data_IF_508860161218
#
_entry.id   IF_508860161218
#
_cell.length_a   1.000
_cell.length_b   1.000
_cell.length_c   1.000
_cell.angle_alpha   90.00
_cell.angle_beta   90.00
_cell.angle_gamma   90.00
#
_symmetry.space_group_name_H-M   'P 1'
#
loop_
_entity.id
_entity.type
_entity.pdbx_description
1 polymer ?
#
# COMPACT_ATOMS: atom_id res chain seq x y z
N UNK A 1 8.16 -2.08 -30.20
CA UNK A 1 7.39 -2.98 -31.46
C UNK A 1 6.44 -1.97 -32.08
N UNK A 2 6.50 -2.12 -33.40
CA UNK A 2 6.29 -0.60 -33.78
C UNK A 2 4.80 0.32 -33.33
N UNK A 3 6.10 1.42 -32.80
CA UNK A 3 5.32 2.59 -32.13
C UNK A 3 6.51 3.85 -33.52
N UNK A 4 5.20 3.74 -35.01
CA UNK A 4 6.07 5.36 -35.22
C UNK A 4 6.45 6.29 -34.00
N UNK A 5 7.79 6.95 -34.45
CA UNK A 5 7.68 8.09 -33.53
C UNK A 5 6.86 9.41 -34.64
N UNK A 6 5.78 9.00 -34.28
CA UNK A 6 5.06 10.66 -34.63
C UNK A 6 5.52 11.28 -33.43
N UNK A 7 6.48 12.24 -33.67
CA UNK A 7 6.70 13.94 -33.17
C UNK A 7 5.19 14.13 -33.11
N UNK A 8 4.63 14.13 -31.86
CA UNK A 8 3.24 15.19 -31.69
C UNK A 8 4.05 16.21 -30.91
N UNK A 9 4.37 17.38 -32.05
CA UNK A 9 4.60 18.93 -32.16
C UNK A 9 3.58 18.96 -30.80
N UNK A 10 4.05 19.49 -29.90
CA UNK A 10 3.01 20.38 -28.87
C UNK A 10 3.13 21.36 -29.62
N UNK A 11 1.27 21.32 -30.16
CA UNK A 11 0.74 22.84 -30.48
C UNK A 11 0.90 23.52 -28.87
N UNK A 12 1.49 24.73 -28.91
CA UNK A 12 1.26 25.60 -28.09
C UNK A 12 -0.10 25.79 -27.78
N UNK A 13 -0.89 25.37 -27.18
CA UNK A 13 -1.99 25.25 -26.08
C UNK A 13 -1.69 27.28 -25.89
N UNK A 14 -2.28 28.09 -26.42
CA UNK A 14 -2.41 29.27 -26.09
C UNK A 14 -3.22 29.40 -25.24
N UNK A 15 -2.79 29.40 -23.91
CA UNK A 15 -4.19 29.41 -22.65
C UNK A 15 -4.19 30.95 -22.55
N UNK A 16 -5.35 31.27 -22.92
CA UNK A 16 -5.72 32.27 -22.32
C UNK A 16 -6.00 32.67 -21.22
N UNK A 17 -5.53 33.73 -20.48
CA UNK A 17 -5.15 33.98 -19.06
C UNK A 17 -6.74 34.97 -18.61
N UNK A 18 -7.78 34.11 -18.18
CA UNK A 18 -8.88 34.46 -17.49
C UNK A 18 -9.66 33.27 -16.87
N UNK A 19 -9.19 32.26 -16.31
CA UNK A 19 -9.73 31.44 -15.57
C UNK A 19 -8.68 31.58 -13.96
N UNK A 20 -9.64 31.55 -13.44
CA UNK A 20 -9.16 31.89 -11.92
C UNK A 20 -8.57 29.91 -11.31
N UNK A 21 -7.56 30.68 -10.37
CA UNK A 21 -6.85 29.65 -10.36
C UNK A 21 -7.39 28.10 -9.95
N UNK A 22 -8.38 28.25 -9.21
CA UNK A 22 -8.88 26.81 -8.84
C UNK A 22 -9.76 25.89 -10.06
N UNK A 23 -10.00 26.70 -11.20
CA UNK A 23 -10.51 26.21 -12.22
C UNK A 23 -9.43 25.68 -13.56
N UNK A 24 -8.17 26.45 -13.30
CA UNK A 24 -6.87 25.82 -14.25
C UNK A 24 -6.66 24.12 -13.63
N UNK A 25 -6.37 24.58 -11.92
CA UNK A 25 -5.81 22.79 -11.26
C UNK A 25 -6.63 21.69 -11.72
N UNK A 26 -7.96 22.08 -11.73
CA UNK A 26 -9.45 20.75 -11.64
C UNK A 26 -8.77 20.83 -13.12
N UNK A 27 -8.81 21.53 -14.30
CA UNK A 27 -8.87 20.95 -15.83
C UNK A 27 -7.69 20.86 -16.12
N UNK A 28 -6.56 20.81 -15.62
CA UNK A 28 -5.35 20.40 -15.91
C UNK A 28 -5.02 18.98 -15.13
N UNK A 29 -5.74 18.59 -14.12
CA UNK A 29 -6.03 17.55 -13.40
C UNK A 29 -6.78 16.35 -14.03
N UNK A 30 -8.13 17.26 -14.53
CA UNK A 30 -8.83 16.48 -15.46
C UNK A 30 -8.28 15.54 -16.54
N UNK A 31 -7.21 16.50 -17.26
CA UNK A 31 -6.54 16.22 -18.65
C UNK A 31 -5.71 15.52 -18.43
N UNK A 32 -5.26 15.24 -17.16
CA UNK A 32 -3.77 13.80 -16.98
C UNK A 32 -4.91 13.20 -16.38
N UNK A 33 -5.88 12.97 -15.53
CA UNK A 33 -6.51 11.90 -15.37
C UNK A 33 -6.84 11.09 -16.68
N UNK A 34 -7.53 11.86 -17.62
CA UNK A 34 -8.20 11.17 -18.51
C UNK A 34 -6.56 10.42 -19.74
N UNK A 35 -5.42 11.16 -19.70
CA UNK A 35 -4.56 10.62 -20.57
C UNK A 35 -4.03 9.37 -19.68
N UNK A 36 -3.90 9.33 -18.62
CA UNK A 36 -2.97 8.41 -17.60
C UNK A 36 -4.00 6.96 -17.16
N UNK A 37 -5.31 7.36 -17.17
CA UNK A 37 -6.42 6.18 -16.24
C UNK A 37 -6.72 5.52 -17.66
N UNK A 38 -7.01 6.15 -18.66
CA UNK A 38 -7.53 5.23 -20.10
C UNK A 38 -6.55 4.68 -20.40
N UNK A 39 -5.21 4.12 -20.03
CA UNK A 39 -4.34 3.18 -20.40
C UNK A 39 -4.05 2.13 -19.74
N UNK A 40 -4.36 1.90 -18.38
CA UNK A 40 -4.33 0.81 -17.09
C UNK A 40 -5.15 1.01 -16.33
N UNK A 41 -6.44 1.84 -15.88
CA UNK A 41 -7.69 1.90 -14.88
C UNK A 41 -7.59 0.98 -14.22
N UNK A 42 -7.48 -0.12 -14.79
CA UNK A 42 -7.30 -1.58 -13.76
C UNK A 42 -6.67 -1.44 -13.18
N UNK A 43 -5.10 -0.79 -13.29
CA UNK A 43 -4.27 -1.30 -12.22
C UNK A 43 -4.27 -0.18 -11.33
N UNK A 44 -4.56 1.42 -11.65
CA UNK A 44 -5.16 2.39 -11.23
C UNK A 44 -6.20 1.95 -9.55
N UNK A 45 -6.95 1.47 -10.16
CA UNK A 45 -8.44 1.29 -9.21
C UNK A 45 -7.84 -0.31 -8.35
N UNK A 46 -7.13 -0.95 -8.58
CA UNK A 46 -6.54 -1.98 -8.18
C UNK A 46 -5.50 -1.43 -6.69
N UNK A 47 -4.41 -0.59 -7.55
CA UNK A 47 -3.73 -0.28 -6.20
C UNK A 47 -4.63 0.76 -5.25
N UNK A 48 -5.47 1.70 -5.48
CA UNK A 48 -6.50 2.74 -5.00
C UNK A 48 -7.42 1.47 -3.88
N UNK A 49 -7.91 0.61 -4.29
CA UNK A 49 -8.47 -0.29 -3.56
C UNK A 49 -7.68 -1.03 -2.34
N UNK A 50 -6.81 -1.76 -2.50
CA UNK A 50 -5.57 -2.00 -1.86
C UNK A 50 -5.12 -1.30 -0.75
N UNK A 51 -4.52 -0.21 -1.43
CA UNK A 51 -4.13 0.76 -0.25
C UNK A 51 -5.35 1.83 0.68
N UNK A 52 -6.42 1.58 0.21
CA UNK A 52 -7.52 2.09 0.92
C UNK A 52 -7.67 1.26 2.15
N UNK A 53 -8.03 -0.18 1.68
CA UNK A 53 -8.23 -1.13 2.74
C UNK A 53 -7.65 -1.24 3.10
N UNK A 54 -6.35 -1.20 3.43
CA UNK A 54 -4.38 -1.02 4.31
C UNK A 54 -5.03 0.15 4.52
N UNK A 55 -5.03 0.98 4.43
CA UNK A 55 -5.16 2.24 5.56
C UNK A 55 -6.48 2.14 6.39
N UNK A 56 -7.55 1.71 6.15
CA UNK A 56 -8.61 1.37 6.98
C UNK A 56 -8.29 0.41 8.16
N UNK A 57 -7.32 -0.55 7.72
CA UNK A 57 -6.94 -1.82 8.80
C UNK A 57 -5.89 -1.35 9.38
N UNK A 58 -5.57 -0.38 9.23
CA UNK A 58 -4.12 0.09 9.84
C UNK A 58 -4.39 1.36 11.27
N UNK A 59 -5.67 1.73 10.66
CA UNK A 59 -6.75 2.77 11.45
C UNK A 59 -7.31 1.96 12.59
N UNK A 60 -7.68 0.56 12.20
CA UNK A 60 -8.74 -0.64 13.54
C UNK A 60 -7.82 -0.90 14.09
N UNK A 61 -6.73 -1.50 13.80
CA UNK A 61 -5.80 -2.36 14.11
C UNK A 61 -5.40 -2.37 16.08
N UNK A 62 -5.08 -0.88 16.01
CA UNK A 62 -5.35 -0.76 17.94
C UNK A 62 -6.08 -1.30 18.52
N UNK A 63 -7.28 -0.36 18.18
CA UNK A 63 -8.64 -1.03 18.55
C UNK A 63 -8.95 -2.62 18.63
N UNK A 64 -8.34 -2.84 17.42
CA UNK A 64 -8.92 -4.70 17.20
C UNK A 64 -7.21 -5.08 18.47
N UNK A 65 -6.50 -4.97 18.64
CA UNK A 65 -5.56 -5.47 19.62
C UNK A 65 -6.21 -5.36 20.87
N UNK A 66 -6.31 -4.08 21.28
CA UNK A 66 -7.29 -4.28 22.65
C UNK A 66 -8.26 -4.90 22.44
N UNK A 67 -9.20 -5.31 21.93
CA UNK A 67 -10.05 -5.93 21.82
C UNK A 67 -9.66 -7.03 22.22
N UNK A 68 -9.12 -8.14 21.60
CA UNK A 68 -8.43 -9.38 21.88
C UNK A 68 -7.67 -9.49 23.16
N UNK A 69 -7.99 -8.25 24.43
CA UNK A 69 -7.16 -8.28 25.39
C UNK A 69 -8.25 -8.78 26.38
N UNK A 70 -8.01 -10.09 27.40
CA UNK A 70 -8.82 -11.00 28.43
C UNK A 70 -7.94 -11.21 29.87
N UNK A 71 -9.10 -10.73 30.65
CA UNK A 71 -8.93 -10.86 32.22
C UNK A 71 -9.69 -10.80 33.11
N UNK A 72 -9.44 -11.62 34.21
CA UNK A 72 -10.17 -12.01 35.19
C UNK A 72 -11.46 -10.95 35.75
N UNK A 73 -10.63 -9.43 35.36
CA UNK A 73 -11.49 -8.54 35.73
C UNK A 73 -12.80 -8.32 34.73
N UNK A 74 -14.51 -8.30 35.38
CA UNK A 74 -15.50 -8.24 35.09
C UNK A 74 -15.74 -6.71 33.98
N UNK A 75 -16.09 -6.47 33.20
CA UNK A 75 -16.95 -5.62 32.41
C UNK A 75 -18.02 -4.81 33.44
N UNK A 76 -17.75 -3.67 33.57
CA UNK A 76 -18.94 -3.29 34.38
C UNK A 76 -19.72 -2.47 33.33
N UNK A 77 -21.30 -2.47 33.40
CA UNK A 77 -22.15 -2.08 32.64
C UNK A 77 -21.80 -0.50 32.43
N UNK A 78 -22.22 -0.21 30.79
CA UNK A 78 -21.88 0.85 30.94
C UNK A 78 -20.23 1.51 30.78
N UNK A 79 -19.61 1.07 31.25
CA UNK A 79 -18.12 1.64 31.18
C UNK A 79 -17.19 0.32 29.65
N UNK A 80 -16.44 1.14 28.52
CA UNK A 80 -16.25 0.71 27.43
C UNK A 80 -14.56 0.59 27.98
N UNK A 81 -13.92 -0.15 28.27
CA UNK A 81 -12.73 -0.63 28.41
C UNK A 81 -11.92 -0.32 26.98
N UNK A 82 -12.38 -1.03 26.10
CA UNK A 82 -11.69 -1.22 24.90
C UNK A 82 -11.71 -2.65 24.73
N UNK A 83 -12.48 -3.99 25.67
CA UNK A 83 -12.16 -5.17 25.13
C UNK A 83 -14.08 -5.31 25.78
N UNK A 84 -14.10 -6.28 25.14
CA UNK A 84 -15.62 -7.23 25.79
C UNK A 84 -15.31 -8.12 27.28
N UNK A 85 -13.99 -8.95 26.75
CA UNK A 85 -13.39 -9.59 27.82
C UNK A 85 -12.55 -8.91 29.13
N UNK A 86 -12.29 -8.21 29.16
CA UNK A 86 -11.14 -7.31 30.49
C UNK A 86 -12.19 -5.98 31.07
N UNK A 87 -12.75 -6.18 32.11
CA UNK A 87 -12.99 -4.70 32.84
C UNK A 87 -11.98 -3.87 33.33
N UNK A 88 -10.54 -4.00 33.39
CA UNK A 88 -9.44 -3.39 33.14
C UNK A 88 -8.78 -2.89 32.16
N UNK A 89 -9.27 -0.89 32.29
CA UNK A 89 -8.67 -0.44 31.04
C UNK A 89 -7.50 0.00 30.85
N UNK A 90 -6.69 0.01 32.18
CA UNK A 90 -5.25 -0.01 32.16
C UNK A 90 -4.17 -1.16 31.53
N UNK A 91 -4.74 -2.20 31.84
CA UNK A 91 -4.85 -3.45 31.17
C UNK A 91 -4.56 -3.13 29.93
N UNK A 92 -5.78 -3.51 29.40
CA UNK A 92 -6.78 -3.19 27.86
C UNK A 92 -5.66 -2.35 26.93
N UNK A 93 -5.45 -1.31 27.99
CA UNK A 93 -4.38 -0.53 26.75
C UNK A 93 -3.06 -0.55 26.74
N UNK A 94 -2.32 -0.83 28.18
CA UNK A 94 -0.89 -1.60 27.72
C UNK A 94 -0.87 -2.79 27.19
N UNK A 95 -1.47 -3.78 27.68
CA UNK A 95 -1.43 -4.98 26.55
C UNK A 95 -1.21 -5.09 25.23
N UNK A 96 -2.71 -4.12 24.68
CA UNK A 96 -3.42 -3.79 23.32
C UNK A 96 -2.23 -3.04 22.63
N UNK A 97 -1.43 -2.04 23.53
CA UNK A 97 -0.06 -1.27 22.44
C UNK A 97 1.10 -2.23 22.72
N UNK A 98 1.24 -3.56 23.53
CA UNK A 98 2.36 -4.41 23.15
C UNK A 98 2.04 -4.99 22.05
N UNK A 99 1.18 -5.50 22.34
CA UNK A 99 0.73 -6.53 20.56
C UNK A 99 0.94 -5.63 19.63
N UNK A 100 0.06 -4.46 19.12
CA UNK A 100 0.21 -3.54 18.33
C UNK A 100 1.60 -3.25 18.16
N UNK A 101 2.75 -3.19 18.90
CA UNK A 101 3.91 -2.37 18.72
C UNK A 101 4.68 -3.47 18.16
N UNK A 102 4.68 -5.03 18.79
CA UNK A 102 4.93 -6.14 18.18
C UNK A 102 4.63 -6.44 16.75
N UNK A 103 3.33 -6.57 16.64
CA UNK A 103 3.04 -6.89 15.47
C UNK A 103 3.92 -5.87 14.38
N UNK A 104 3.36 -4.35 14.45
CA UNK A 104 3.96 -3.36 13.44
C UNK A 104 5.67 -3.59 13.57
N UNK A 105 6.43 -3.49 14.69
CA UNK A 105 7.79 -4.10 14.17
C UNK A 105 7.78 -5.14 12.91
N UNK A 106 7.29 -6.20 13.44
CA UNK A 106 7.36 -7.44 12.86
C UNK A 106 7.28 -7.53 11.16
N UNK A 107 5.88 -6.40 10.98
CA UNK A 107 4.93 -6.18 9.50
C UNK A 107 6.49 -5.27 9.38
N UNK A 108 7.23 -4.39 9.21
CA UNK A 108 8.17 -3.38 8.86
C UNK A 108 9.32 -4.38 8.55
N UNK A 109 10.10 -5.15 9.63
CA UNK A 109 10.97 -5.96 9.29
C UNK A 109 10.51 -7.15 7.95
N UNK A 110 9.49 -7.77 8.22
CA UNK A 110 8.74 -8.78 7.32
C UNK A 110 8.89 -7.79 5.97
N UNK A 111 8.19 -6.61 6.50
CA UNK A 111 8.55 -5.03 4.43
C UNK A 111 9.72 -5.31 3.99
N UNK A 112 10.74 -5.39 4.43
CA UNK A 112 11.90 -4.93 4.11
C UNK A 112 12.34 -6.08 3.42
N UNK A 113 12.19 -7.49 4.18
CA UNK A 113 12.76 -8.31 3.33
C UNK A 113 11.69 -8.96 2.14
N UNK A 114 10.33 -8.63 2.34
CA UNK A 114 9.03 -8.43 1.07
C UNK A 114 9.38 -7.83 0.07
N UNK A 115 10.19 -6.44 0.36
CA UNK A 115 10.77 -5.80 -0.74
C UNK A 115 11.58 -6.41 -2.01
N UNK A 116 12.80 -7.09 -1.01
CA UNK A 116 13.65 -7.78 -2.25
C UNK A 116 12.87 -9.06 -2.70
N UNK A 117 12.35 -9.93 -2.18
CA UNK A 117 11.85 -10.96 -2.73
C UNK A 117 10.74 -10.29 -3.62
N UNK A 118 9.98 -9.36 -3.64
CA UNK A 118 8.76 -8.29 -4.26
C UNK A 118 9.69 -8.19 -5.95
N UNK A 119 10.86 -7.34 -5.56
CA UNK A 119 11.76 -7.19 -6.55
C UNK A 119 12.01 -8.36 -7.22
N UNK A 120 12.96 -9.32 -7.04
CA UNK A 120 13.43 -10.50 -7.54
C UNK A 120 11.99 -11.55 -8.17
N UNK A 121 10.83 -11.36 -7.33
CA UNK A 121 10.15 -11.69 -8.46
C UNK A 121 9.38 -11.43 -9.23
N UNK A 122 9.22 -10.18 -9.01
CA UNK A 122 8.35 -9.41 -10.91
C UNK A 122 9.59 -9.10 -11.78
N UNK A 123 10.82 -9.48 -11.58
CA UNK A 123 11.84 -9.20 -12.66
C UNK A 123 11.77 -11.07 -12.96
N UNK A 124 11.52 -11.58 -12.66
CA UNK A 124 11.75 -13.22 -12.76
C UNK A 124 10.43 -13.54 -13.29
N UNK A 125 9.05 -12.98 -12.92
CA UNK A 125 7.64 -13.61 -13.33
C UNK A 125 6.93 -12.19 -14.08
N UNK A 126 7.41 -11.30 -13.65
CA UNK A 126 6.66 -10.09 -14.03
C UNK A 126 5.58 -9.31 -12.60
N UNK A 127 5.22 -8.30 -13.29
CA UNK A 127 4.61 -7.59 -12.43
C UNK A 127 2.69 -7.85 -11.94
N UNK A 128 2.85 -8.80 -12.67
CA UNK A 128 1.13 -9.25 -12.25
C UNK A 128 0.99 -10.12 -11.07
N UNK A 129 2.37 -10.93 -11.36
CA UNK A 129 2.35 -11.92 -10.71
C UNK A 129 2.57 -11.74 -9.56
N UNK A 130 3.30 -10.70 -9.05
CA UNK A 130 3.47 -10.18 -7.84
C UNK A 130 2.85 -9.31 -7.11
N UNK A 131 1.51 -8.80 -7.72
CA UNK A 131 0.32 -7.93 -7.77
C UNK A 131 -0.37 -8.97 -6.89
N UNK A 132 -0.72 -10.34 -7.49
CA UNK A 132 -1.40 -11.22 -7.46
C UNK A 132 -1.12 -12.05 -5.89
N UNK A 133 0.29 -12.63 -5.68
CA UNK A 133 0.92 -12.85 -4.63
C UNK A 133 0.37 -11.96 -3.46
N UNK A 134 0.45 -10.54 -3.92
CA UNK A 134 0.16 -9.06 -2.84
C UNK A 134 -0.93 -9.21 -2.12
N UNK A 135 -1.99 -9.66 -3.17
CA UNK A 135 -3.15 -9.64 -2.45
C UNK A 135 -3.75 -10.67 -1.92
N UNK A 136 -3.15 -11.38 -2.03
CA UNK A 136 -3.24 -12.87 -1.68
C UNK A 136 -2.82 -12.81 -0.24
N UNK A 137 -1.66 -12.19 0.08
CA UNK A 137 -1.23 -12.09 1.52
C UNK A 137 -1.88 -11.05 1.98
N UNK A 138 -2.45 -9.93 1.79
CA UNK A 138 -3.36 -9.25 2.45
C UNK A 138 -4.47 -9.91 2.47
N UNK A 139 -5.38 -10.37 1.49
CA UNK A 139 -6.55 -11.54 1.95
C UNK A 139 -6.35 -12.51 2.69
N UNK A 140 -5.33 -13.25 2.61
CA UNK A 140 -4.57 -14.16 4.21
C UNK A 140 -4.96 -13.72 5.43
N UNK A 141 -3.90 -12.51 5.58
CA UNK A 141 -4.31 -11.96 6.80
C UNK A 141 -5.14 -11.47 7.25
N UNK A 142 -6.32 -10.79 6.63
CA UNK A 142 -7.38 -10.46 6.53
C UNK A 142 -8.53 -11.99 7.70
N UNK A 143 -8.36 -12.95 6.95
CA UNK A 143 -8.72 -14.00 7.61
C UNK A 143 -8.28 -14.54 8.62
N UNK A 144 -7.04 -14.26 8.64
CA UNK A 144 -6.07 -14.46 10.10
C UNK A 144 -6.97 -13.72 11.08
N UNK A 145 -7.19 -12.21 10.73
CA UNK A 145 -7.78 -11.31 11.86
C UNK A 145 -9.17 -11.42 11.95
N UNK A 146 -9.93 -12.40 11.15
CA UNK A 146 -11.04 -13.00 11.37
C UNK A 146 -11.29 -14.01 12.46
N UNK A 147 -10.20 -15.16 12.02
CA UNK A 147 -10.08 -16.77 12.96
C UNK A 147 -9.28 -16.00 13.93
N UNK A 148 -8.74 -15.22 14.36
CA UNK A 148 -8.21 -14.36 15.67
C UNK A 148 -9.78 -14.04 16.53
N UNK A 149 -10.13 -13.17 16.00
CA UNK A 149 -11.53 -13.04 16.63
C UNK A 149 -12.20 -14.38 17.37
N UNK A 150 -12.00 -15.86 16.46
CA UNK A 150 -12.86 -16.81 16.85
C UNK A 150 -11.96 -17.78 18.07
N UNK A 151 -10.93 -17.67 17.47
CA UNK A 151 -9.85 -18.31 18.60
C UNK A 151 -9.25 -17.46 19.29
N UNK A 152 -9.71 -17.36 20.93
CA UNK A 152 -9.05 -16.33 21.49
C UNK A 152 -7.74 -16.81 22.42
N UNK A 153 -7.77 -18.42 22.29
CA UNK A 153 -6.40 -18.73 23.36
C UNK A 153 -5.33 -18.55 22.64
N UNK A 154 -5.10 -18.36 20.88
CA UNK A 154 -3.90 -18.03 20.35
C UNK A 154 -4.22 -16.41 19.72
N UNK A 155 -5.30 -15.62 20.20
CA UNK A 155 -5.52 -14.20 19.15
C UNK A 155 -4.39 -13.45 19.39
N UNK A 156 -3.59 -12.85 19.72
CA UNK A 156 -2.40 -12.35 20.39
C UNK A 156 -1.38 -12.79 19.05
N UNK A 157 -1.38 -13.98 19.25
CA UNK A 157 -0.58 -14.95 18.35
C UNK A 157 -0.51 -14.40 16.91
N UNK A 158 -2.30 -14.94 16.08
CA UNK A 158 -2.70 -14.90 15.20
C UNK A 158 -2.72 -13.06 15.05
N UNK A 159 -2.83 -12.28 15.46
CA UNK A 159 -2.96 -10.73 15.15
C UNK A 159 -1.87 -10.33 14.77
N UNK A 160 -0.59 -11.04 15.38
CA UNK A 160 1.21 -10.70 15.08
C UNK A 160 1.24 -11.66 13.40
N UNK A 161 0.62 -12.46 13.65
CA UNK A 161 0.80 -13.45 12.55
C UNK A 161 0.18 -12.50 11.50
N UNK A 162 -0.82 -12.68 11.67
CA UNK A 162 -1.49 -11.58 10.31
C UNK A 162 -0.97 -10.14 9.97
N UNK A 163 -0.86 -9.54 10.87
CA UNK A 163 0.42 -8.45 10.55
C UNK A 163 1.45 -8.76 9.84
N UNK A 164 2.33 -9.87 9.86
CA UNK A 164 3.50 -9.89 9.22
C UNK A 164 2.92 -10.69 7.84
N UNK A 165 2.09 -11.21 7.72
CA UNK A 165 1.56 -11.83 6.43
C UNK A 165 1.07 -10.30 5.50
N UNK A 166 0.64 -9.40 5.95
CA UNK A 166 0.29 -7.79 5.05
C UNK A 166 2.15 -7.23 4.75
N UNK A 167 2.97 -7.57 5.84
CA UNK A 167 3.89 -6.67 5.49
C UNK A 167 4.66 -7.70 4.45
N UNK A 168 4.49 -9.18 4.13
CA UNK A 168 5.20 -9.83 3.05
C UNK A 168 5.70 -8.89 2.10
N UNK A 169 4.61 -8.69 1.08
CA UNK A 169 4.67 -7.95 0.09
C UNK A 169 4.00 -6.66 0.12
N UNK A 170 5.25 -5.23 0.08
CA UNK A 170 4.61 -3.98 0.19
C UNK A 170 4.13 -3.78 -0.90
N UNK A 171 2.60 -3.15 -0.64
CA UNK A 171 1.79 -3.11 -2.17
C UNK A 171 2.26 -1.62 -2.66
N UNK A 172 3.00 -0.68 -1.57
CA UNK A 172 3.32 0.69 -1.82
C UNK A 172 4.30 0.83 -2.70
N UNK A 173 5.39 -0.53 -2.03
CA UNK A 173 6.69 -0.21 -3.02
C UNK A 173 6.05 -1.16 -4.34
N UNK A 174 5.59 -1.87 -4.31
CA UNK A 174 4.77 -2.45 -5.92
C UNK A 174 4.29 -1.49 -6.64
N UNK A 175 3.47 -0.85 -6.28
CA UNK A 175 2.85 0.37 -6.55
C UNK A 175 3.50 1.69 -7.26
N UNK A 176 4.60 2.15 -7.12
CA UNK A 176 5.98 2.55 -7.31
C UNK A 176 6.88 1.90 -8.27
N UNK A 177 6.71 0.50 -8.52
CA UNK A 177 7.62 -0.09 -9.32
C UNK A 177 6.75 0.02 -10.65
N UNK A 178 5.58 -0.51 -10.63
CA UNK A 178 4.53 -0.37 -11.45
C UNK A 178 3.98 1.24 -12.13
N UNK A 179 4.50 2.08 -11.36
CA UNK A 179 4.37 3.54 -11.28
C UNK A 179 5.61 3.90 -12.82
N UNK A 180 6.75 3.53 -12.09
CA UNK A 180 8.08 3.52 -12.69
C UNK A 180 7.90 2.71 -14.35
N UNK A 181 7.54 1.46 -14.64
CA UNK A 181 7.00 0.84 -15.84
C UNK A 181 6.11 1.33 -17.04
N UNK A 182 5.45 1.95 -15.80
CA UNK A 182 4.24 2.82 -17.04
C UNK A 182 4.76 4.10 -17.54
N UNK A 183 5.69 4.91 -16.74
CA UNK A 183 6.06 6.03 -16.99
C UNK A 183 7.21 5.98 -18.14
N UNK A 184 7.97 5.09 -17.92
CA UNK A 184 8.74 4.33 -19.48
C UNK A 184 8.22 4.45 -20.42
N UNK A 185 6.61 4.19 -20.70
CA UNK A 185 5.97 4.10 -21.66
C UNK A 185 6.01 5.19 -23.23
N UNK A 186 6.62 4.86 -24.20
CA UNK A 186 6.73 6.07 -25.35
C UNK A 186 6.24 7.11 -25.57
N UNK A 187 4.94 7.41 -25.03
CA UNK A 187 4.01 8.47 -24.82
C UNK A 187 3.24 8.61 -23.67
N UNK A 188 3.98 7.86 -22.50
CA UNK A 188 3.66 8.21 -21.01
C UNK A 188 4.24 9.77 -20.06
N UNK A 189 3.49 10.74 -19.62
CA UNK A 189 3.78 11.77 -18.78
C UNK A 189 4.09 11.39 -17.80
N UNK A 190 5.16 10.73 -17.32
CA UNK A 190 6.45 10.11 -16.09
C UNK A 190 5.63 10.99 -15.03
N UNK A 191 5.31 12.38 -14.67
CA UNK A 191 4.58 13.47 -13.87
C UNK A 191 3.22 12.84 -13.60
N UNK A 192 2.21 12.73 -14.50
CA UNK A 192 0.72 12.17 -14.71
C UNK A 192 0.82 11.13 -14.37
N UNK A 193 1.41 10.00 -14.32
CA UNK A 193 1.40 8.45 -13.87
C UNK A 193 1.55 8.76 -12.53
N UNK A 194 2.77 9.02 -11.81
CA UNK A 194 2.48 9.67 -10.26
C UNK A 194 1.79 10.18 -9.75
N UNK A 195 1.28 10.90 -10.24
CA UNK A 195 -0.14 12.03 -9.80
C UNK A 195 -0.89 11.39 -9.43
N UNK A 196 -1.51 10.62 -10.56
CA UNK A 196 -2.93 9.77 -10.49
C UNK A 196 -2.84 8.51 -9.66
N UNK A 197 -1.64 8.06 -9.45
CA UNK A 197 -1.26 6.71 -8.33
C UNK A 197 -1.54 7.50 -7.00
N UNK A 198 -0.85 8.45 -6.63
CA UNK A 198 -1.06 9.47 -5.47
C UNK A 198 -2.65 9.81 -5.31
N UNK A 199 -3.14 10.66 -6.56
CA UNK A 199 -4.70 10.91 -6.06
C UNK A 199 -5.37 9.55 -5.75
N UNK A 200 -5.42 8.45 -6.57
CA UNK A 200 -6.21 7.52 -6.53
C UNK A 200 -6.31 6.70 -5.08
N UNK A 201 -4.87 7.12 -4.73
CA UNK A 201 -4.61 6.40 -3.15
C UNK A 201 -5.45 7.42 -2.34
N UNK A 202 -5.11 8.70 -2.45
CA UNK A 202 -5.36 9.75 -1.06
C UNK A 202 -6.78 9.67 -1.11
N UNK A 203 -7.67 9.88 -2.08
CA UNK A 203 -9.36 9.81 -2.66
C UNK A 203 -9.83 8.26 -1.80
N UNK A 204 -8.89 7.42 -1.50
CA UNK A 204 -9.20 6.10 -0.37
C UNK A 204 -9.19 5.92 0.57
N UNK A 205 -7.87 6.35 1.11
CA UNK A 205 -7.60 6.93 1.93
C UNK A 205 -8.30 7.54 3.23
N UNK A 206 -9.42 8.62 2.17
CA UNK A 206 -10.05 9.49 2.77
C UNK A 206 -11.42 8.81 2.78
N UNK A 207 -11.86 8.01 1.78
CA UNK A 207 -12.88 7.50 2.06
C UNK A 207 -12.99 6.34 3.62
N UNK A 208 -11.66 5.86 3.47
CA UNK A 208 -11.15 4.41 4.23
C UNK A 208 -11.28 5.32 5.98
N UNK A 209 -10.53 6.42 6.06
CA UNK A 209 -10.66 7.45 7.23
C UNK A 209 -12.29 7.53 7.61
N UNK A 210 -13.11 8.15 6.73
CA UNK A 210 -14.57 8.42 6.79
C UNK A 210 -15.24 6.93 7.45
N UNK A 211 -14.28 5.80 6.39
CA UNK A 211 -15.26 4.73 7.13
C UNK A 211 -15.23 4.49 8.47
N UNK A 212 -13.55 4.61 9.12
CA UNK A 212 -13.18 4.44 10.13
C UNK A 212 -14.23 5.57 11.73
N UNK A 213 -14.49 6.64 11.36
CA UNK A 213 -14.96 7.60 12.11
C UNK A 213 -16.75 7.00 12.09
N UNK A 214 -16.95 6.31 11.21
CA UNK A 214 -18.64 5.89 11.46
C UNK A 214 -18.92 4.91 11.98
N UNK A 215 -17.14 4.16 12.00
CA UNK A 215 -17.18 2.98 12.32
C UNK A 215 -16.94 3.34 14.22
N UNK A 216 -15.91 3.91 14.54
CA UNK A 216 -16.01 4.58 15.66
C UNK A 216 -17.44 5.27 16.18
N UNK A 217 -17.66 6.05 16.05
CA UNK A 217 -18.87 6.60 17.01
C UNK A 217 -20.23 5.59 16.45
N UNK A 218 -20.06 4.63 15.70
CA UNK A 218 -21.46 3.71 16.27
C UNK A 218 -21.71 3.02 17.34
N UNK A 219 -20.58 2.55 18.07
CA UNK A 219 -20.16 2.25 19.52
C UNK A 219 -20.26 0.63 19.07
N UNK A 220 -21.00 0.11 17.99
CA UNK A 220 -21.04 -1.43 17.83
C UNK A 220 -20.05 -2.21 17.37
N UNK A 221 -18.92 -2.50 17.67
CA UNK A 221 -17.81 -2.57 17.45
C UNK A 221 -17.74 -4.39 17.51
N UNK A 222 -18.35 -4.82 16.51
CA UNK A 222 -18.12 -5.89 16.13
C UNK A 222 -16.60 -6.42 15.10
N UNK A 223 -15.85 -6.60 15.54
CA UNK A 223 -14.76 -6.93 15.18
C UNK A 223 -15.00 -8.25 14.59
N UNK A 224 -15.75 -8.97 14.66
CA UNK A 224 -15.79 -10.43 13.88
C UNK A 224 -16.44 -10.18 12.56
N UNK A 225 -17.47 -9.34 12.64
CA UNK A 225 -17.94 -8.90 11.29
C UNK A 225 -17.46 -8.07 10.78
N UNK A 226 -16.52 -7.32 11.03
CA UNK A 226 -15.59 -6.34 10.40
C UNK A 226 -14.69 -7.05 9.57
N UNK A 227 -13.82 -7.50 10.55
CA UNK A 227 -12.83 -8.49 9.92
C UNK A 227 -13.06 -9.68 8.49
N UNK A 228 -14.43 -10.34 9.13
CA UNK A 228 -15.21 -10.75 7.53
C UNK A 228 -15.37 -9.79 6.86
N UNK A 229 -15.92 -8.73 6.50
CA UNK A 229 -16.40 -8.22 5.16
C UNK A 229 -15.04 -7.22 4.62
N UNK A 230 -13.71 -6.85 5.63
CA UNK A 230 -12.70 -7.07 4.96
C UNK A 230 -12.22 -7.74 4.31
N UNK A 231 -12.35 -9.00 4.95
CA UNK A 231 -12.32 -10.52 3.75
C UNK A 231 -12.48 -10.61 2.69
N UNK A 232 -13.76 -10.34 2.62
CA UNK A 232 -14.73 -9.97 1.67
C UNK A 232 -14.20 -9.65 0.53
N UNK A 233 -13.65 -7.91 1.19
CA UNK A 233 -13.17 -6.99 0.18
C UNK A 233 -11.88 -7.21 -0.61
N UNK A 234 -10.85 -7.87 0.67
CA UNK A 234 -10.02 -7.88 0.00
C UNK A 234 -9.68 -9.27 -0.91
N UNK A 235 -10.66 -10.47 -0.87
CA UNK A 235 -10.59 -11.19 -1.35
C UNK A 235 -11.28 -10.71 -3.27
N UNK A 236 -12.15 -9.78 -3.06
CA UNK A 236 -12.74 -8.82 -4.23
C UNK A 236 -11.55 -8.56 -4.93
N UNK A 237 -10.42 -7.67 -4.16
CA UNK A 237 -9.12 -6.92 -4.41
C UNK A 237 -8.15 -8.11 -5.49
N UNK A 238 -8.50 -9.36 -4.72
CA UNK A 238 -7.33 -10.34 -5.56
C UNK A 238 -8.38 -11.03 -7.00
N UNK A 239 -9.20 -11.15 -6.85
CA UNK A 239 -9.98 -11.50 -8.21
C UNK A 239 -10.01 -10.06 -9.23
N UNK A 240 -9.91 -8.92 -8.96
CA UNK A 240 -9.56 -7.80 -9.54
C UNK A 240 -8.65 -7.71 -10.54
N UNK A 241 -7.20 -8.05 -9.58
CA UNK A 241 -5.91 -8.47 -10.21
C UNK A 241 -5.77 -9.44 -11.22
N UNK A 242 -6.47 -10.37 -10.85
CA UNK A 242 -6.16 -11.37 -12.17
C UNK A 242 -6.76 -10.51 -13.43
N UNK A 243 -7.75 -9.46 -13.41
CA UNK A 243 -7.60 -8.74 -14.93
C UNK A 243 -6.98 -7.95 -15.05
N UNK A 244 -6.03 -7.38 -14.05
CA UNK A 244 -5.08 -6.49 -14.82
C UNK A 244 -4.00 -6.98 -15.51
N UNK A 245 -3.40 -6.16 -16.56
CA UNK A 245 -2.75 -6.17 -17.58
C UNK A 245 -1.21 -6.05 -16.60
N UNK A 246 -0.55 -7.26 -17.88
CA UNK A 246 0.88 -7.09 -17.27
C UNK A 246 1.82 -6.01 -17.65
N UNK A 247 2.26 -5.14 -17.30
CA UNK A 247 2.90 -4.24 -16.78
C UNK A 247 4.62 -4.03 -16.97
N UNK A 248 5.09 -5.00 -17.18
CA UNK A 248 6.27 -5.39 -17.16
C UNK A 248 6.77 -4.69 -18.66
N UNK A 249 7.97 -4.19 -18.96
CA UNK A 249 8.24 -3.87 -20.54
C UNK A 249 8.67 -4.85 -21.09
N UNK A 250 8.01 -5.69 -22.48
CA UNK A 250 8.46 -6.09 -23.34
C UNK A 250 10.02 -5.61 -23.83
N UNK A 251 10.88 -6.80 -23.81
CA UNK A 251 11.98 -6.99 -24.26
C UNK A 251 11.79 -6.27 -26.06
N UNK A 252 12.04 -5.38 -26.17
CA UNK A 252 12.05 -5.12 -27.58
C UNK A 252 13.68 -5.20 -28.07
N UNK A 253 13.76 -6.12 -29.41
CA UNK A 253 15.25 -6.29 -29.87
C UNK A 253 15.85 -5.08 -30.32
N UNK A 254 16.67 -4.98 -29.90
CA UNK A 254 17.60 -3.53 -30.12
C UNK A 254 17.04 -2.50 -29.56
N UNK A 255 16.84 -2.28 -28.50
CA UNK A 255 16.58 -1.22 -27.34
C UNK A 255 17.20 -1.37 -26.19
N UNK A 256 18.22 -0.85 -25.57
CA UNK A 256 18.63 -1.41 -23.86
C UNK A 256 17.42 -1.81 -23.44
N UNK A 257 17.80 -2.74 -22.32
CA UNK A 257 16.65 -3.17 -21.69
C UNK A 257 16.65 -2.61 -20.43
N UNK A 258 15.95 -1.87 -20.09
CA UNK A 258 15.06 -1.23 -18.51
C UNK A 258 16.17 -1.80 -17.63
N UNK A 259 17.34 -1.46 -16.77
CA UNK A 259 18.08 -1.91 -15.94
C UNK A 259 17.14 -2.88 -14.35
N UNK A 260 17.97 -4.08 -14.59
CA UNK A 260 16.45 -4.98 -13.42
C UNK A 260 16.65 -3.86 -12.38
N UNK A 261 15.65 -4.19 -11.61
CA UNK A 261 15.53 -3.02 -10.28
C UNK A 261 16.75 -3.50 -8.92
N UNK A 262 17.41 -4.94 -9.08
CA UNK A 262 18.50 -5.17 -8.46
C UNK A 262 19.56 -4.04 -9.46
N UNK A 263 20.13 -4.14 -10.68
CA UNK A 263 20.81 -3.25 -11.00
C UNK A 263 21.10 -2.31 -11.07
N UNK A 264 19.40 -1.21 -10.81
CA UNK A 264 19.09 0.38 -10.22
C UNK A 264 19.69 0.11 -8.61
N UNK A 265 19.30 -1.07 -7.61
CA UNK A 265 19.90 -0.79 -6.27
C UNK A 265 21.64 -1.00 -6.33
N UNK A 266 21.60 -1.85 -6.92
CA UNK A 266 23.11 -1.41 -7.14
C UNK A 266 23.80 -0.36 -7.52
N UNK A 267 23.94 0.30 -8.75
CA UNK A 267 23.93 1.51 -8.67
C UNK A 267 24.08 2.55 -8.00
N UNK A 268 22.90 2.42 -6.95
CA UNK A 268 23.06 3.65 -6.21
C UNK A 268 23.50 3.05 -5.20
N UNK A 269 23.90 1.92 -4.07
CA UNK A 269 24.96 1.40 -3.89
C UNK A 269 26.48 1.71 -3.90
N UNK A 270 26.44 1.70 -5.46
CA UNK A 270 27.82 2.14 -5.66
C UNK A 270 27.83 3.54 -5.64
N UNK A 271 27.17 4.09 -5.96
CA UNK A 271 26.96 5.71 -5.67
C UNK A 271 27.42 5.93 -4.23
N UNK A 272 26.33 5.58 -3.94
CA UNK A 272 26.47 6.24 -1.92
C UNK A 272 28.22 5.42 -1.87
N UNK A 273 28.38 4.43 -1.76
CA UNK A 273 29.97 3.99 -1.52
C UNK A 273 30.76 5.24 -2.36
N UNK A 274 30.54 5.48 -3.87
CA UNK A 274 31.55 6.51 -3.94
C UNK A 274 31.23 7.90 -3.08
N UNK A 275 30.25 8.15 -2.74
CA UNK A 275 29.98 9.38 -2.42
C UNK A 275 30.63 9.45 -0.61
N UNK A 276 30.17 8.58 0.29
CA UNK A 276 31.07 8.06 1.38
C UNK A 276 32.55 7.51 1.06
N UNK A 277 33.62 7.53 0.22
CA UNK A 277 34.61 7.24 -0.12
C UNK A 277 35.29 8.57 -0.69
N UNK A 278 34.44 9.73 -0.80
CA UNK A 278 34.42 11.05 -1.58
C UNK A 278 35.11 12.19 -0.11
N UNK A 279 36.21 12.53 -0.31
CA UNK A 279 36.57 12.59 1.35
C UNK A 279 36.22 13.58 2.06
N UNK A 280 35.09 14.85 2.19
CA UNK A 280 34.55 15.36 2.70
C UNK A 280 34.36 15.20 4.15
N UNK A 281 33.31 14.02 4.18
CA UNK A 281 32.65 13.43 4.83
C UNK A 281 33.38 12.87 6.44
N UNK A 282 34.46 11.75 5.77
CA UNK A 282 35.32 11.32 6.16
C UNK A 282 36.43 12.16 7.85
N UNK A 283 36.53 13.47 6.81
CA UNK A 283 37.28 14.19 7.72
C UNK A 283 36.84 15.09 8.52
N UNK A 284 35.40 14.90 8.40
CA UNK A 284 34.51 15.29 9.09
C UNK A 284 34.54 14.86 10.51
N UNK A 285 34.21 13.44 10.62
CA UNK A 285 33.75 12.31 11.64
C UNK A 285 34.95 12.15 12.42
N UNK A 286 36.14 12.25 11.71
CA UNK A 286 37.50 12.20 12.37
C UNK A 286 38.21 13.35 13.08
N UNK A 287 37.03 14.29 13.19
CA UNK A 287 37.47 15.34 13.75
C UNK A 287 36.43 15.77 15.31
#
# INVERSE_FOLDING_TARGET
CNGAQTGTRLKSLQWGTSYGCGSFLAQVMLILLERAFLRTPLVYLQFALVLGILFCVNLLELNFARSLVECDVPVLKGEFTGSAFCGDRALVIGQGQRFYAQANCLEHVVGAVGLLSAALIADRYGRRVVLIAGATFIWASSVVFWVSTIYRSHAATLYVFAQALQGLLNFDCLAGIIAGDLSDLPDADAESVFTVMFISAAILRLLGGLGYVVFSVSQSLNFQALWFWVSIATFGCVLLTLWCPETLPKKCDGLKQPPSVMEGIRKELEQFKEMLGSEPIARRLAA
#
